data_IF_191674317455
#
_entry.id   IF_191674317455
#
_cell.length_a   1.000
_cell.length_b   1.000
_cell.length_c   1.000
_cell.angle_alpha   90.00
_cell.angle_beta   90.00
_cell.angle_gamma   90.00
#
_symmetry.space_group_name_H-M   'P 1'
#
loop_
_entity.id
_entity.type
_entity.pdbx_description
1 polymer ?
#
# COMPACT_ATOMS: atom_id res chain seq x y z
N UNK A 1 -12.24 -14.54 35.65
CA UNK A 1 -10.61 -14.13 35.64
C UNK A 1 -10.22 -15.74 35.74
N UNK A 2 -9.77 -16.39 35.18
CA UNK A 2 -8.86 -17.43 35.00
C UNK A 2 -7.17 -17.65 35.64
N UNK A 3 -6.80 -18.60 36.54
CA UNK A 3 -5.87 -19.23 37.19
C UNK A 3 -5.47 -20.57 36.41
N UNK A 4 -5.01 -19.63 35.40
CA UNK A 4 -4.27 -20.88 34.36
C UNK A 4 -3.05 -20.31 34.25
N UNK A 5 -1.62 -21.38 34.10
CA UNK A 5 -0.17 -20.98 33.26
C UNK A 5 -0.27 -21.29 31.86
N UNK A 6 -0.35 -20.46 30.42
CA UNK A 6 -0.86 -21.26 29.32
C UNK A 6 0.65 -21.96 29.07
N UNK A 7 0.34 -23.39 28.50
CA UNK A 7 1.92 -24.13 28.21
C UNK A 7 2.44 -23.56 26.88
N UNK A 8 1.91 -22.18 25.79
CA UNK A 8 2.58 -21.37 25.08
C UNK A 8 1.41 -19.94 24.76
N UNK A 9 3.04 -19.78 24.38
CA UNK A 9 2.42 -18.24 24.18
C UNK A 9 2.78 -17.87 22.61
N UNK A 10 2.41 -17.05 22.18
CA UNK A 10 2.96 -16.36 21.28
C UNK A 10 2.51 -15.24 20.39
N UNK A 11 3.12 -14.69 19.76
CA UNK A 11 2.74 -13.40 18.97
C UNK A 11 2.90 -13.11 17.49
N UNK A 12 2.32 -12.04 17.33
CA UNK A 12 1.98 -11.98 15.64
C UNK A 12 2.53 -10.30 15.55
N UNK A 13 3.42 -10.31 14.75
CA UNK A 13 4.23 -8.93 14.59
C UNK A 13 4.03 -8.88 13.06
N UNK A 14 4.23 -7.23 12.49
CA UNK A 14 4.24 -6.58 11.25
C UNK A 14 5.11 -5.77 11.13
N UNK A 15 5.93 -5.72 10.43
CA UNK A 15 7.15 -3.93 10.03
C UNK A 15 6.71 -3.76 8.64
N UNK A 16 6.65 -2.92 8.82
CA UNK A 16 6.40 -1.72 7.70
C UNK A 16 7.82 -1.26 6.90
N UNK A 17 7.97 -1.94 5.49
CA UNK A 17 9.36 -1.61 4.85
C UNK A 17 9.17 -0.39 4.09
N UNK A 18 10.28 0.37 4.22
CA UNK A 18 11.11 1.28 4.08
C UNK A 18 12.02 1.29 2.43
N UNK A 19 12.46 2.12 1.63
CA UNK A 19 13.27 2.14 0.12
C UNK A 19 14.98 1.70 1.16
N UNK A 20 14.89 0.45 0.06
CA UNK A 20 16.59 0.28 0.53
C UNK A 20 16.58 -0.78 2.26
N UNK A 21 15.44 -1.31 2.46
CA UNK A 21 15.04 -2.31 3.02
C UNK A 21 14.84 -3.75 2.39
N UNK A 22 15.04 -4.44 3.26
CA UNK A 22 14.75 -6.16 2.35
C UNK A 22 14.19 -6.88 3.08
N UNK A 23 13.22 -8.02 2.84
CA UNK A 23 12.07 -8.73 4.30
C UNK A 23 12.91 -9.40 4.84
N UNK A 24 14.15 -10.22 3.96
CA UNK A 24 15.06 -11.16 4.69
C UNK A 24 15.86 -10.18 5.57
N UNK A 25 16.32 -9.60 5.43
CA UNK A 25 17.57 -8.90 6.48
C UNK A 25 16.57 -8.31 7.43
N UNK A 26 15.59 -7.67 7.51
CA UNK A 26 15.16 -7.31 8.49
C UNK A 26 14.48 -8.55 9.72
N UNK A 27 13.55 -9.76 8.87
CA UNK A 27 13.94 -10.82 9.63
C UNK A 27 15.01 -11.36 10.63
N UNK A 28 15.90 -11.24 9.76
CA UNK A 28 17.61 -11.93 10.31
C UNK A 28 17.52 -11.02 11.30
N UNK A 29 17.38 -9.32 11.30
CA UNK A 29 18.09 -8.65 12.53
C UNK A 29 16.95 -8.73 13.49
N UNK A 30 15.64 -9.09 13.27
CA UNK A 30 14.95 -9.67 14.44
C UNK A 30 15.63 -10.65 15.61
N UNK A 31 15.84 -11.62 14.39
CA UNK A 31 16.49 -12.88 14.77
C UNK A 31 17.50 -12.76 15.91
N UNK A 32 18.69 -12.40 14.99
CA UNK A 32 20.11 -11.81 15.50
C UNK A 32 20.02 -10.81 17.10
N UNK A 33 18.59 -10.17 17.05
CA UNK A 33 18.23 -9.45 18.57
C UNK A 33 18.09 -9.87 19.23
N UNK A 34 16.98 -11.43 18.98
CA UNK A 34 16.65 -11.96 20.12
C UNK A 34 18.09 -12.90 20.50
N UNK A 35 18.47 -13.41 19.81
CA UNK A 35 19.84 -13.85 20.44
C UNK A 35 20.83 -13.58 21.04
N UNK A 36 20.77 -11.95 20.81
CA UNK A 36 21.88 -11.37 21.71
C UNK A 36 21.28 -11.33 23.14
N UNK A 37 20.31 -11.73 23.13
CA UNK A 37 19.19 -11.33 24.40
C UNK A 37 19.27 -12.76 25.51
N UNK A 38 20.00 -13.68 24.59
CA UNK A 38 19.75 -15.31 24.89
C UNK A 38 18.49 -15.98 24.63
N UNK A 39 17.82 -15.48 23.76
CA UNK A 39 16.41 -15.98 23.61
C UNK A 39 16.29 -17.12 22.39
N UNK A 40 16.74 -18.00 22.74
CA UNK A 40 17.30 -19.33 21.18
C UNK A 40 15.96 -20.08 21.63
N UNK A 41 15.01 -20.29 22.41
CA UNK A 41 13.79 -20.97 22.50
C UNK A 41 12.65 -20.38 21.76
N UNK A 42 12.69 -18.98 21.29
CA UNK A 42 11.76 -18.31 20.35
C UNK A 42 11.69 -18.97 18.86
N UNK A 43 10.82 -19.50 18.76
CA UNK A 43 10.59 -19.91 17.18
C UNK A 43 9.88 -18.70 16.26
N UNK A 44 10.26 -18.16 15.41
CA UNK A 44 10.31 -17.45 14.61
C UNK A 44 9.69 -18.17 12.69
N UNK A 45 8.47 -17.70 12.27
CA UNK A 45 7.33 -18.17 11.16
C UNK A 45 7.18 -16.55 10.52
N UNK A 46 7.39 -17.07 9.70
CA UNK A 46 6.77 -15.85 8.41
C UNK A 46 5.14 -16.30 7.82
N UNK A 47 4.09 -15.68 8.62
CA UNK A 47 2.88 -15.71 8.22
C UNK A 47 2.14 -15.49 6.83
N UNK A 48 2.86 -14.61 6.75
CA UNK A 48 2.07 -13.99 5.30
C UNK A 48 3.01 -12.80 4.87
N UNK A 49 2.75 -11.86 4.02
CA UNK A 49 3.50 -10.92 3.31
C UNK A 49 4.63 -10.82 2.74
N UNK A 50 5.62 -10.62 3.08
CA UNK A 50 6.89 -10.85 1.77
C UNK A 50 7.12 -9.56 0.58
N UNK A 51 6.20 -8.60 0.80
CA UNK A 51 6.20 -7.95 -0.24
C UNK A 51 7.32 -6.61 0.28
N UNK A 52 8.29 -6.70 -0.55
CA UNK A 52 9.11 -5.67 -0.47
C UNK A 52 9.12 -4.49 -1.17
N UNK A 53 9.90 -3.33 -0.67
CA UNK A 53 9.32 -1.91 -1.10
C UNK A 53 9.29 -1.77 -2.35
N UNK A 54 7.90 -0.90 -2.58
CA UNK A 54 7.87 -0.40 -4.04
C UNK A 54 8.43 1.55 -3.88
N UNK A 55 8.48 1.92 -4.98
CA UNK A 55 8.64 3.10 -5.22
C UNK A 55 8.65 3.63 -6.78
N UNK A 56 7.67 4.61 -7.02
CA UNK A 56 7.28 5.28 -8.29
C UNK A 56 7.34 6.72 -8.14
N UNK A 57 8.41 6.73 -9.19
CA UNK A 57 8.87 8.82 -9.35
C UNK A 57 7.69 9.57 -9.80
N UNK A 58 7.49 10.28 -9.09
CA UNK A 58 6.57 11.17 -9.70
C UNK A 58 6.41 12.15 -10.74
N UNK A 59 7.64 11.80 -11.73
CA UNK A 59 7.92 12.02 -12.98
C UNK A 59 7.55 11.05 -13.82
N UNK A 60 7.08 9.66 -13.71
CA UNK A 60 6.65 8.41 -14.03
C UNK A 60 5.66 9.16 -15.32
N UNK A 61 5.02 8.89 -16.24
CA UNK A 61 4.13 9.28 -17.40
C UNK A 61 3.63 8.62 -16.80
N UNK A 62 2.97 7.69 -16.27
CA UNK A 62 1.81 7.20 -15.90
C UNK A 62 1.40 8.24 -14.59
N UNK A 63 2.18 8.64 -13.88
CA UNK A 63 1.60 9.52 -12.52
C UNK A 63 1.70 11.11 -13.27
N UNK A 64 1.77 11.46 -14.05
CA UNK A 64 1.97 12.55 -14.66
C UNK A 64 0.37 12.59 -15.73
N UNK A 65 0.25 11.44 -16.28
CA UNK A 65 -1.10 11.56 -16.40
C UNK A 65 -2.13 11.72 -15.38
N UNK A 66 -2.10 10.61 -14.41
CA UNK A 66 -2.67 10.54 -13.64
C UNK A 66 -3.02 12.11 -12.75
N UNK A 67 -2.43 12.65 -12.30
CA UNK A 67 -2.27 14.11 -11.99
C UNK A 67 -2.64 15.11 -12.94
N UNK A 68 -2.27 15.14 -14.20
CA UNK A 68 -2.94 15.71 -15.85
C UNK A 68 -4.67 15.11 -15.53
N UNK A 69 -5.21 14.10 -14.90
CA UNK A 69 -6.75 14.13 -15.16
C UNK A 69 -7.49 14.79 -14.12
N UNK A 70 -6.87 14.63 -12.63
CA UNK A 70 -7.13 15.74 -11.47
C UNK A 70 -7.16 17.03 -11.99
N UNK A 71 -6.32 17.24 -12.48
CA UNK A 71 -6.32 18.99 -12.47
C UNK A 71 -7.22 19.38 -13.86
N UNK A 72 -7.49 18.63 -14.88
CA UNK A 72 -8.57 18.64 -15.30
C UNK A 72 -10.12 18.72 -14.89
N UNK A 73 -10.25 17.75 -13.86
CA UNK A 73 -11.41 17.55 -13.37
C UNK A 73 -11.54 19.49 -11.54
N UNK A 74 -10.35 19.93 -12.22
CA UNK A 74 -10.02 21.31 -11.53
C UNK A 74 -9.86 21.17 -9.65
N UNK A 75 -9.09 19.86 -9.43
CA UNK A 75 -8.73 19.44 -8.26
C UNK A 75 -7.17 19.32 -8.28
N UNK A 76 -6.69 20.33 -7.23
CA UNK A 76 -5.24 19.89 -6.72
C UNK A 76 -4.77 18.73 -5.98
N UNK A 77 -4.09 17.36 -6.65
CA UNK A 77 -4.00 16.73 -5.79
C UNK A 77 -2.71 16.69 -5.13
N UNK A 78 -2.96 16.43 -3.87
CA UNK A 78 -2.01 15.96 -2.78
C UNK A 78 -1.16 14.34 -3.14
N UNK A 79 0.23 14.51 -3.40
CA UNK A 79 0.87 13.61 -4.00
C UNK A 79 1.73 12.84 -2.63
N UNK A 80 0.99 11.25 -2.38
CA UNK A 80 1.32 10.83 -1.21
C UNK A 80 3.03 10.06 -1.98
N UNK A 81 4.01 10.08 -1.74
CA UNK A 81 4.79 9.24 -1.89
C UNK A 81 5.01 7.80 -1.81
N UNK A 82 4.52 7.76 -0.54
CA UNK A 82 4.19 6.15 0.11
C UNK A 82 2.47 6.48 0.37
N UNK A 83 2.32 4.75 0.52
CA UNK A 83 1.49 4.64 1.28
C UNK A 83 1.68 3.64 2.64
N UNK A 84 0.89 3.79 3.79
CA UNK A 84 1.17 3.03 5.06
C UNK A 84 0.78 2.05 5.24
N UNK A 85 -0.01 1.38 3.53
CA UNK A 85 -0.11 -0.17 3.25
C UNK A 85 0.99 -0.90 2.58
N UNK A 86 0.65 -2.03 2.47
CA UNK A 86 1.06 -2.78 1.44
C UNK A 86 0.42 -3.28 0.52
N UNK A 87 0.75 -3.91 -0.51
CA UNK A 87 0.25 -4.26 -1.39
C UNK A 87 1.68 -4.49 -2.80
N UNK A 88 1.08 -5.99 -3.78
CA UNK A 88 2.55 -6.07 -4.28
C UNK A 88 2.93 -5.36 -5.22
N UNK A 89 2.97 -3.93 -5.15
CA UNK A 89 3.37 -3.06 -6.63
C UNK A 89 5.07 -3.20 -7.01
N UNK A 90 5.82 -3.96 -5.59
CA UNK A 90 7.51 -4.50 -6.12
C UNK A 90 7.71 -5.36 -6.50
N UNK A 91 6.80 -6.27 -7.33
CA UNK A 91 6.59 -6.89 -8.39
C UNK A 91 6.89 -6.23 -10.35
N UNK A 92 6.49 -5.00 -9.97
CA UNK A 92 5.66 -4.71 -11.05
C UNK A 92 7.46 -2.77 -11.19
N UNK A 93 7.69 -2.59 -10.27
CA UNK A 93 8.76 -1.84 -9.81
C UNK A 93 9.90 -2.59 -9.98
N UNK A 94 9.76 -3.78 -9.18
CA UNK A 94 11.20 -3.86 -9.20
C UNK A 94 11.76 -5.15 -9.72
N UNK A 95 10.76 -6.21 -10.75
CA UNK A 95 10.97 -7.47 -11.25
C UNK A 95 10.64 -6.85 -12.58
N UNK A 96 9.45 -6.13 -12.90
CA UNK A 96 9.17 -5.91 -14.40
C UNK A 96 9.38 -4.59 -14.82
N UNK A 97 10.25 -3.90 -13.41
CA UNK A 97 10.43 -2.40 -13.93
C UNK A 97 9.61 -1.54 -14.46
N UNK A 98 8.35 -1.68 -13.88
CA UNK A 98 7.14 -0.56 -14.46
C UNK A 98 6.93 0.20 -13.50
N UNK A 99 6.38 0.77 -13.53
CA UNK A 99 5.56 2.16 -12.67
C UNK A 99 4.39 1.53 -12.28
N UNK A 100 4.32 1.57 -11.13
CA UNK A 100 3.27 0.77 -10.25
C UNK A 100 2.41 2.23 -9.34
N UNK A 101 0.85 2.38 -9.38
CA UNK A 101 0.35 3.62 -8.61
C UNK A 101 -0.95 3.12 -7.95
N UNK A 102 -1.47 4.00 -7.35
CA UNK A 102 -2.85 4.09 -7.51
C UNK A 102 -3.10 5.64 -7.33
N UNK A 103 -5.05 5.98 -8.03
CA UNK A 103 -5.31 7.23 -8.22
C UNK A 103 -6.87 6.89 -8.99
N UNK A 104 -7.47 8.08 -8.93
CA UNK A 104 -9.10 7.97 -9.00
C UNK A 104 -9.79 8.81 -8.54
N UNK A 105 -10.85 8.85 -8.64
CA UNK A 105 -12.13 9.92 -8.02
C UNK A 105 -12.60 8.52 -7.22
N UNK A 106 -13.49 9.19 -6.05
CA UNK A 106 -14.39 8.39 -5.15
C UNK A 106 -14.07 8.45 -3.82
N UNK A 107 -14.80 7.66 -2.99
CA UNK A 107 -13.93 7.54 -1.60
C UNK A 107 -14.55 6.12 -1.20
N UNK A 108 -14.03 5.75 -0.35
CA UNK A 108 -14.34 4.50 0.88
C UNK A 108 -13.31 4.88 2.10
N UNK A 109 -13.61 4.28 2.68
CA UNK A 109 -12.64 4.19 3.91
C UNK A 109 -12.99 2.70 4.95
N UNK A 110 -12.27 2.87 6.43
CA UNK A 110 -12.43 1.90 7.27
C UNK A 110 -11.49 0.64 6.71
N UNK A 111 -11.13 0.07 5.45
CA UNK A 111 -11.16 -0.91 5.33
C UNK A 111 -9.88 -1.54 6.80
N UNK A 112 -10.77 -3.28 6.79
CA UNK A 112 -10.25 -3.55 7.94
C UNK A 112 -10.34 -3.59 9.02
N UNK A 113 -11.64 -2.60 9.30
CA UNK A 113 -12.59 -2.09 10.49
C UNK A 113 -13.85 -2.37 10.31
N UNK A 114 -14.62 -2.41 11.54
CA UNK A 114 -15.78 -2.36 11.34
C UNK A 114 -16.77 -1.19 10.87
N UNK A 115 -17.78 -1.08 10.40
CA UNK A 115 -18.15 -0.06 9.30
C UNK A 115 -17.38 0.24 7.86
N UNK A 116 -16.84 -0.35 7.53
CA UNK A 116 -15.90 -0.47 6.05
C UNK A 116 -17.17 0.34 5.00
N UNK A 117 -17.06 1.19 4.63
CA UNK A 117 -18.02 2.01 3.39
C UNK A 117 -17.20 2.39 2.02
N UNK A 118 -18.37 2.78 1.41
CA UNK A 118 -18.04 3.46 -0.01
C UNK A 118 -18.84 4.62 -0.29
N UNK A 119 -18.87 5.28 -1.10
CA UNK A 119 -19.68 6.20 -1.57
C UNK A 119 -20.21 6.02 -2.38
N UNK A 120 -21.11 5.97 -2.50
CA UNK A 120 -22.78 5.24 -3.45
C UNK A 120 -22.55 6.68 -3.93
N UNK A 121 -23.45 7.29 -3.73
CA UNK A 121 -23.52 8.59 -4.39
C UNK A 121 -22.83 9.95 -3.54
N UNK A 122 -22.29 10.40 -4.24
CA UNK A 122 -21.49 11.43 -4.54
C UNK A 122 -22.26 13.20 -3.80
N UNK A 123 -21.51 14.33 -3.80
CA UNK A 123 -21.88 15.53 -4.17
C UNK A 123 -20.67 16.32 -4.64
N UNK A 124 -20.50 17.42 -4.46
CA UNK A 124 -19.75 18.58 -5.13
C UNK A 124 -18.18 18.19 -4.41
N UNK A 125 -17.99 17.60 -3.08
CA UNK A 125 -16.73 18.05 -2.66
C UNK A 125 -16.16 15.99 -3.16
N UNK A 126 -17.21 15.19 -3.01
CA UNK A 126 -17.08 13.72 -3.40
C UNK A 126 -17.72 12.43 -4.14
N UNK A 127 -16.57 12.11 -4.87
CA UNK A 127 -17.24 11.47 -6.47
C UNK A 127 -18.36 10.46 -5.50
N UNK A 128 -19.29 9.90 -5.78
CA UNK A 128 -20.03 8.78 -6.06
C UNK A 128 -19.51 7.52 -6.58
N UNK A 129 -19.87 6.46 -6.53
CA UNK A 129 -19.34 5.12 -7.62
C UNK A 129 -19.25 4.86 -8.66
N UNK A 130 -20.35 5.80 -9.65
CA UNK A 130 -19.97 5.90 -11.01
C UNK A 130 -19.02 6.69 -11.38
N UNK A 131 -18.93 8.25 -10.42
CA UNK A 131 -18.02 8.85 -11.22
C UNK A 131 -16.52 8.40 -10.94
N UNK A 132 -16.47 7.54 -9.92
CA UNK A 132 -14.89 7.08 -9.54
C UNK A 132 -14.42 5.88 -10.35
N UNK A 133 -15.82 4.79 -10.83
CA UNK A 133 -15.16 4.13 -12.14
C UNK A 133 -14.83 5.12 -13.31
N UNK A 134 -15.57 5.94 -13.71
CA UNK A 134 -15.51 6.90 -15.25
C UNK A 134 -14.17 7.53 -14.44
N UNK A 135 -13.42 7.42 -13.79
CA UNK A 135 -12.09 8.22 -13.37
C UNK A 135 -11.05 7.26 -13.82
N UNK A 136 -11.75 5.99 -13.45
CA UNK A 136 -10.52 5.09 -14.22
C UNK A 136 -10.46 4.85 -15.47
N UNK A 137 -11.37 4.46 -16.09
CA UNK A 137 -11.37 4.85 -17.65
C UNK A 137 -10.73 6.11 -18.25
N UNK A 138 -10.90 7.59 -17.43
CA UNK A 138 -10.90 8.31 -18.03
C UNK A 138 -8.80 8.80 -17.61
N UNK A 139 -8.39 7.78 -16.47
CA UNK A 139 -7.43 7.97 -15.94
C UNK A 139 -6.49 7.01 -17.77
N UNK A 140 -6.90 5.61 -17.48
CA UNK A 140 -6.18 4.95 -18.85
C UNK A 140 -6.22 5.73 -20.30
N UNK A 141 -7.56 6.46 -20.52
CA UNK A 141 -7.56 7.40 -21.57
C UNK A 141 -6.60 8.52 -21.89
N UNK A 142 -6.20 9.04 -20.43
CA UNK A 142 -4.99 10.04 -20.46
C UNK A 142 -3.77 9.55 -20.24
N UNK A 143 -3.29 8.44 -20.25
CA UNK A 143 -2.01 7.89 -20.10
C UNK A 143 -2.04 7.19 -21.57
N UNK A 144 -3.22 6.53 -21.76
CA UNK A 144 -2.97 6.24 -23.52
C UNK A 144 -2.36 7.64 -24.66
N UNK A 145 -2.94 8.90 -24.17
CA UNK A 145 -2.49 9.99 -24.89
C UNK A 145 -1.53 11.14 -24.53
N UNK A 146 -0.35 10.17 -23.68
CA UNK A 146 0.50 10.77 -22.05
C UNK A 146 1.74 11.02 -23.46
N UNK A 147 2.03 12.08 -23.96
CA UNK A 147 3.89 12.36 -24.41
C UNK A 147 4.63 11.13 -23.69
N UNK A 148 5.39 10.55 -24.75
CA UNK A 148 6.50 9.82 -24.59
C UNK A 148 7.83 10.25 -23.99
#
# INVERSE_FOLDING_TARGET
>A
MATILPEKAAVKMDARLVPNQQVKKQGDLVRSHLDSLGFTDIEMRQLGGGDEWSQTSVRAPAVQATLAMYKAHGIEPMVWPRSAGSSPQWEYTRRLRLPAGGGGLGHGSRAHSDDEYIVIEGNDKVAGIVRAEQSVAELLFTYANWPD
#
